data_IF_526062246127
#
_entry.id   IF_526062246127
#
_cell.length_a   1.000
_cell.length_b   1.000
_cell.length_c   1.000
_cell.angle_alpha   90.00
_cell.angle_beta   90.00
_cell.angle_gamma   90.00
#
_symmetry.space_group_name_H-M   'P 1'
#
loop_
_entity.id
_entity.type
_entity.pdbx_description
1 polymer ?
#
# COMPACT_ATOMS: atom_id res chain seq x y z
N UNK A 1 13.63 -13.03 -13.30
CA UNK A 1 13.86 -11.64 -12.17
C UNK A 1 14.94 -11.65 -11.67
N UNK A 2 15.76 -9.93 -11.56
CA UNK A 2 17.21 -10.63 -10.71
C UNK A 2 16.22 -9.74 -9.15
N UNK A 3 17.68 -9.73 -8.55
CA UNK A 3 17.71 -9.48 -7.19
C UNK A 3 17.16 -8.02 -6.70
N UNK A 4 17.28 -7.05 -8.01
CA UNK A 4 17.49 -5.63 -8.13
C UNK A 4 16.31 -5.22 -8.39
N UNK A 5 15.56 -5.71 -9.71
CA UNK A 5 14.14 -5.89 -9.84
C UNK A 5 13.13 -6.07 -8.68
N UNK A 6 13.66 -7.55 -8.04
CA UNK A 6 12.97 -7.67 -6.93
C UNK A 6 13.07 -6.55 -5.83
N UNK A 7 13.65 -6.17 -5.74
CA UNK A 7 14.08 -5.11 -4.36
C UNK A 7 13.19 -4.07 -4.97
N UNK A 8 13.43 -3.49 -6.28
CA UNK A 8 12.68 -2.47 -6.87
C UNK A 8 11.04 -2.52 -6.52
N UNK A 9 10.85 -3.48 -7.09
CA UNK A 9 9.01 -4.03 -6.95
C UNK A 9 8.66 -4.02 -5.15
N UNK A 10 9.49 -4.53 -4.74
CA UNK A 10 8.96 -4.47 -3.16
C UNK A 10 9.13 -2.82 -2.18
N UNK A 11 10.17 -2.14 -2.82
CA UNK A 11 10.19 -0.73 -2.78
C UNK A 11 8.94 0.30 -3.24
N UNK A 12 8.58 -0.45 -4.21
CA UNK A 12 7.44 0.16 -4.98
C UNK A 12 6.19 -0.01 -4.39
N UNK A 13 6.04 -1.04 -4.57
CA UNK A 13 4.77 -2.10 -3.75
C UNK A 13 4.82 -1.40 -1.61
N UNK A 14 5.66 -0.89 -0.86
CA UNK A 14 5.94 -0.24 -0.03
C UNK A 14 5.13 0.97 0.14
N UNK A 15 5.23 2.09 -1.27
CA UNK A 15 5.11 3.46 -1.68
C UNK A 15 3.91 3.09 -1.37
N UNK A 16 3.36 2.18 -1.87
CA UNK A 16 1.90 2.13 -2.67
C UNK A 16 0.86 1.61 -1.05
N UNK A 17 1.99 0.81 -0.29
CA UNK A 17 0.81 0.78 1.10
C UNK A 17 0.87 2.07 2.02
N UNK A 18 1.91 2.79 2.08
CA UNK A 18 1.82 3.54 2.64
C UNK A 18 1.44 5.12 1.92
N UNK A 19 1.05 5.12 0.63
CA UNK A 19 0.34 6.05 0.47
C UNK A 19 -1.58 6.00 0.73
N UNK A 20 -1.89 4.41 0.62
CA UNK A 20 -2.99 3.71 1.10
C UNK A 20 -3.19 4.22 2.72
N UNK A 21 -2.26 3.58 3.50
CA UNK A 21 -2.31 4.30 4.70
C UNK A 21 -2.78 5.82 4.67
N UNK A 22 -2.39 7.01 3.99
CA UNK A 22 -2.79 8.06 4.48
C UNK A 22 -4.04 8.22 3.90
N UNK A 23 -4.34 7.40 2.62
CA UNK A 23 -6.19 7.70 1.66
C UNK A 23 -7.04 7.12 3.33
N UNK A 24 -6.50 5.64 4.07
CA UNK A 24 -7.46 5.48 4.62
C UNK A 24 -7.39 6.30 5.98
N UNK A 25 -6.42 7.21 6.77
CA UNK A 25 -6.32 7.87 7.43
C UNK A 25 -6.98 9.13 7.15
N UNK A 26 -6.91 9.92 6.26
CA UNK A 26 -8.07 10.22 5.41
C UNK A 26 -9.27 10.70 5.28
N UNK A 27 -10.07 9.41 4.55
CA UNK A 27 -11.30 8.75 5.65
C UNK A 27 -11.85 8.69 6.69
N UNK A 28 -10.75 8.41 7.60
CA UNK A 28 -10.98 8.25 9.18
C UNK A 28 -11.23 10.09 9.47
N UNK A 29 -10.33 10.31 9.03
CA UNK A 29 -10.45 12.31 9.51
C UNK A 29 -11.61 12.75 8.97
N UNK A 30 -12.27 12.19 7.59
CA UNK A 30 -13.19 12.91 7.54
C UNK A 30 -14.53 12.27 7.36
N UNK A 31 -14.38 11.48 8.60
CA UNK A 31 -16.05 10.41 8.82
C UNK A 31 -16.82 11.30 9.22
N UNK A 32 -17.00 12.66 9.65
CA UNK A 32 -17.51 13.66 10.64
C UNK A 32 -18.10 14.74 8.99
N UNK A 33 -17.35 15.10 8.22
CA UNK A 33 -17.65 15.74 7.52
C UNK A 33 -18.82 15.35 6.60
N UNK A 34 -19.54 16.27 6.29
CA UNK A 34 -21.07 16.17 5.30
C UNK A 34 -20.48 16.22 3.69
N UNK A 35 -21.24 15.16 3.18
CA UNK A 35 -20.84 14.87 2.01
C UNK A 35 -19.90 14.17 1.12
N UNK A 36 -18.97 13.69 2.29
CA UNK A 36 -17.44 13.17 2.23
C UNK A 36 -18.00 12.13 1.42
N UNK A 37 -17.12 11.68 0.52
CA UNK A 37 -17.23 10.17 -0.38
C UNK A 37 -15.68 9.30 -0.01
N UNK A 38 -15.60 8.41 0.73
CA UNK A 38 -14.88 6.84 0.85
C UNK A 38 -14.00 7.28 -0.39
N UNK A 39 -12.95 7.39 -0.23
CA UNK A 39 -11.41 7.41 -1.25
C UNK A 39 -10.57 6.06 -1.20
N UNK A 40 -9.77 5.13 -1.88
CA UNK A 40 -9.26 4.32 -1.99
C UNK A 40 -8.14 4.51 -3.59
N UNK A 41 -7.29 4.16 -3.28
CA UNK A 41 -6.32 3.92 -4.39
C UNK A 41 -6.60 2.43 -5.01
N UNK A 42 -6.09 2.49 -6.13
CA UNK A 42 -6.52 1.48 -7.04
C UNK A 42 -5.33 0.52 -7.13
N UNK A 43 -5.66 -0.68 -6.48
CA UNK A 43 -4.13 -1.99 -6.07
C UNK A 43 -3.66 -2.14 -7.10
N UNK A 44 -2.28 -2.32 -7.24
CA UNK A 44 -1.39 -3.02 -8.58
C UNK A 44 -2.38 -4.42 -8.64
N UNK A 45 -2.78 -4.89 -9.85
CA UNK A 45 -2.92 -6.01 -10.48
C UNK A 45 -1.73 -7.15 -9.88
N UNK A 46 -0.35 -6.92 -10.20
CA UNK A 46 0.33 -7.55 -9.42
C UNK A 46 1.64 -6.80 -9.36
N UNK A 47 2.52 -7.34 -8.37
CA UNK A 47 3.86 -6.76 -8.24
C UNK A 47 4.66 -6.26 -9.48
N UNK A 48 4.43 -6.62 -11.04
CA UNK A 48 4.91 -6.01 -11.96
C UNK A 48 4.41 -5.15 -12.78
N UNK A 49 2.98 -4.84 -12.12
CA UNK A 49 1.99 -3.53 -12.55
C UNK A 49 2.51 -2.37 -11.54
N UNK A 50 2.63 -2.83 -9.95
CA UNK A 50 3.44 -1.90 -9.21
C UNK A 50 4.57 -1.09 -9.69
N UNK A 51 5.11 -1.39 -10.81
CA UNK A 51 6.62 -1.09 -11.36
C UNK A 51 6.42 0.69 -12.22
N UNK A 52 5.34 0.16 -12.96
CA UNK A 52 4.56 0.84 -14.37
C UNK A 52 3.38 1.65 -13.91
N UNK A 53 2.50 1.47 -12.97
CA UNK A 53 1.63 2.19 -12.96
C UNK A 53 1.55 2.76 -11.84
N UNK A 54 0.52 3.87 -11.78
CA UNK A 54 0.61 4.81 -10.85
C UNK A 54 -0.66 4.89 -10.37
N UNK A 55 -0.99 4.20 -8.84
CA UNK A 55 -2.15 4.16 -8.41
C UNK A 55 -2.93 5.63 -8.89
N UNK A 56 -3.68 5.64 -8.68
CA UNK A 56 -5.12 6.30 -9.25
C UNK A 56 -6.15 6.35 -7.95
N UNK A 57 -6.30 7.77 -7.22
CA UNK A 57 -7.61 7.77 -6.11
C UNK A 57 -8.79 7.45 -6.89
N UNK A 58 -9.40 6.58 -6.18
CA UNK A 58 -11.12 6.86 -6.48
C UNK A 58 -11.79 6.66 -5.35
N UNK A 59 -13.22 7.27 -5.80
CA UNK A 59 -14.17 7.04 -4.53
C UNK A 59 -14.75 5.69 -4.72
N UNK A 60 -15.49 5.57 -3.75
CA UNK A 60 -15.95 3.96 -3.57
C UNK A 60 -17.58 4.29 -3.28
N UNK A 61 -18.40 4.51 -4.59
CA UNK A 61 -19.60 4.78 -4.55
C UNK A 61 -20.73 4.08 -3.79
N UNK A 62 -20.25 2.34 -3.60
CA UNK A 62 -21.15 1.34 -3.60
C UNK A 62 -21.44 1.50 -2.21
N UNK A 63 -20.78 2.19 -1.16
CA UNK A 63 -20.83 2.47 0.05
C UNK A 63 -22.13 2.96 0.74
N UNK A 64 -22.90 2.39 1.68
CA UNK A 64 -23.93 3.47 2.16
C UNK A 64 -23.97 4.49 2.28
N UNK A 65 -24.20 5.40 2.37
CA UNK A 65 -24.09 6.94 2.85
C UNK A 65 -25.57 7.08 4.02
N UNK A 66 -24.79 7.78 4.68
CA UNK A 66 -25.92 8.58 5.95
C UNK A 66 -26.35 10.07 5.25
N UNK A 67 -27.38 10.63 6.57
CA UNK A 67 -27.71 11.20 5.81
C UNK A 67 -27.62 12.56 5.51
N UNK A 68 -26.48 12.92 5.87
CA UNK A 68 -25.34 13.71 5.57
C UNK A 68 -24.49 13.56 4.16
N UNK A 69 -24.97 12.39 3.68
CA UNK A 69 -24.31 12.23 2.23
C UNK A 69 -22.51 11.70 2.45
N UNK A 70 -22.27 11.07 3.95
CA UNK A 70 -20.75 10.78 4.04
C UNK A 70 -21.35 9.54 4.09
N UNK A 71 -20.48 8.39 3.57
CA UNK A 71 -19.99 7.33 2.99
C UNK A 71 -18.98 6.26 3.73
N UNK A 72 -18.48 7.09 4.66
CA UNK A 72 -16.93 6.66 5.38
C UNK A 72 -17.56 5.30 6.62
N UNK A 73 -17.20 4.21 6.47
CA UNK A 73 -17.59 3.08 7.34
C UNK A 73 -16.14 3.28 8.25
N UNK A 74 -15.79 3.47 9.31
CA UNK A 74 -14.99 3.21 10.21
C UNK A 74 -14.93 1.96 10.67
N UNK A 75 -15.49 0.95 10.76
CA UNK A 75 -14.67 -0.56 10.93
C UNK A 75 -14.29 -1.06 9.52
N UNK A 76 -14.82 -0.27 8.58
CA UNK A 76 -13.86 -0.86 7.23
C UNK A 76 -12.84 0.07 6.98
N UNK A 77 -12.62 0.75 7.46
CA UNK A 77 -11.28 1.71 7.73
C UNK A 77 -10.09 1.22 8.46
N UNK A 78 -10.71 0.80 9.58
CA UNK A 78 -9.75 0.42 10.84
C UNK A 78 -9.53 -1.16 10.39
N UNK A 79 -10.45 -1.78 9.41
CA UNK A 79 -9.82 -2.92 9.19
C UNK A 79 -8.72 -3.36 8.18
N UNK A 80 -8.98 -2.08 6.85
CA UNK A 80 -7.78 -1.80 6.20
C UNK A 80 -6.69 -1.23 6.58
N UNK A 81 -6.95 -0.07 7.77
CA UNK A 81 -5.70 -0.14 8.09
C UNK A 81 -4.48 -1.33 9.00
N UNK A 82 -5.24 -1.89 9.58
CA UNK A 82 -4.64 -2.91 9.72
C UNK A 82 -4.02 -3.98 9.25
N UNK A 83 -5.16 -3.98 7.86
CA UNK A 83 -4.33 -5.29 6.75
C UNK A 83 -3.19 -4.47 6.09
N UNK A 84 -3.52 -2.87 5.88
CA UNK A 84 -2.38 -2.60 5.42
C UNK A 84 -1.25 -2.86 6.06
N UNK A 85 -0.64 -1.86 7.07
CA UNK A 85 -0.30 -2.40 8.04
C UNK A 85 0.46 -3.77 8.24
N UNK A 86 -0.03 -4.59 8.49
CA UNK A 86 0.46 -5.86 8.39
C UNK A 86 1.27 -6.37 6.72
N UNK A 87 0.63 -6.16 5.92
CA UNK A 87 1.23 -5.81 4.61
C UNK A 87 2.52 -5.19 4.67
N UNK A 88 2.52 -3.69 5.09
CA UNK A 88 3.50 -2.99 4.73
C UNK A 88 4.69 -3.70 5.95
N UNK A 89 4.73 -3.86 6.64
CA UNK A 89 5.67 -5.01 8.00
C UNK A 89 6.19 -6.22 7.06
N UNK A 90 5.32 -7.03 6.45
CA UNK A 90 6.12 -8.05 5.47
C UNK A 90 6.56 -7.92 4.44
N UNK A 91 6.51 -6.98 3.60
CA UNK A 91 7.05 -6.34 2.59
C UNK A 91 8.25 -6.06 3.18
N UNK A 92 8.21 -5.26 4.20
CA UNK A 92 9.59 -4.51 4.83
C UNK A 92 10.33 -5.90 5.04
N UNK A 93 10.00 -6.24 5.83
CA UNK A 93 10.92 -7.76 5.93
C UNK A 93 11.36 -8.28 4.97
N UNK A 94 10.47 -8.90 3.37
CA UNK A 94 11.12 -9.45 2.82
C UNK A 94 12.14 -8.06 2.04
N UNK A 95 12.21 -6.95 1.89
CA UNK A 95 13.18 -5.97 1.13
C UNK A 95 14.49 -6.50 2.32
N UNK A 96 14.20 -6.42 3.38
CA UNK A 96 15.06 -6.56 4.29
C UNK A 96 16.31 -7.56 4.11
N UNK A 97 15.42 -8.66 3.60
CA UNK A 97 15.73 -10.23 3.29
C UNK A 97 16.43 -9.82 1.71
N UNK A 98 15.93 -9.44 1.58
CA UNK A 98 16.27 -8.89 -0.27
C UNK A 98 18.11 -8.29 -0.40
N UNK A 99 17.41 -7.08 0.38
CA UNK A 99 19.35 -6.14 0.50
C UNK A 99 20.27 -7.13 1.06
N UNK A 100 19.80 -7.70 1.82
CA UNK A 100 20.85 -8.75 2.94
C UNK A 100 21.48 -10.07 1.40
N UNK A 101 20.48 -10.74 1.22
CA UNK A 101 20.61 -11.59 0.01
C UNK A 101 21.77 -11.12 -1.00
N UNK A 102 21.82 -9.49 -1.59
CA UNK A 102 22.16 -9.29 -2.80
C UNK A 102 23.24 -8.31 -1.89
N UNK A 103 24.06 -8.25 -0.84
CA UNK A 103 25.22 -7.70 0.27
C UNK A 103 26.00 -8.90 0.36
N UNK A 104 25.24 -10.12 0.39
CA UNK A 104 25.92 -11.59 0.81
C UNK A 104 26.46 -11.93 -0.36
N UNK A 105 25.77 -11.51 -1.86
CA UNK A 105 26.29 -12.22 -3.22
C UNK A 105 27.69 -11.32 -3.76
N UNK A 106 27.49 -10.00 -2.74
CA UNK A 106 28.52 -9.06 -3.80
C UNK A 106 29.44 -9.60 -2.59
N UNK A 107 29.89 -9.86 -1.71
CA UNK A 107 30.84 -10.41 -0.53
C UNK A 107 31.55 -11.81 -0.87
N UNK A 108 30.21 -12.77 -1.53
CA UNK A 108 30.90 -13.52 -2.23
C UNK A 108 31.55 -13.81 -3.27
N UNK A 109 31.54 -12.55 -4.45
CA UNK A 109 32.08 -12.10 -5.34
C UNK A 109 33.71 -11.66 -5.06
N UNK A 110 33.79 -10.90 -3.60
CA UNK A 110 34.74 -10.34 -3.85
C UNK A 110 35.73 -11.13 -3.07
N UNK A 111 35.56 -12.28 -2.37
CA UNK A 111 36.37 -13.57 -1.55
C UNK A 111 36.45 -14.22 -2.97
N UNK A 112 36.34 -14.62 -3.47
CA UNK A 112 36.31 -15.98 -5.16
C UNK A 112 37.41 -14.78 -6.31
#
# INVERSE_FOLDING_TARGET
MTLDQTGLQLGRFLTYLSQREEVVASNIANADTPGYQTRDLTAPADFSNALTDASAMIEIPALPSRNDGNNVSIDREARLLAETALKFNVTAQMLRSEIKNVRSAIEEGRTS
#
